data_IF_037591384202
#
_entry.id   IF_037591384202
#
_cell.length_a   1.000
_cell.length_b   1.000
_cell.length_c   1.000
_cell.angle_alpha   90.00
_cell.angle_beta   90.00
_cell.angle_gamma   90.00
#
_symmetry.space_group_name_H-M   'P 1'
#
loop_
_entity.id
_entity.type
_entity.pdbx_description
1 polymer ?
#
# COMPACT_ATOMS: atom_id res chain seq x y z
N UNK A 1 42.10 1.73 19.39
CA UNK A 1 42.24 0.17 19.90
C UNK A 1 43.11 -0.60 19.80
N UNK A 2 43.94 -1.55 20.14
CA UNK A 2 44.85 -2.68 19.50
C UNK A 2 44.57 -3.48 18.23
N UNK A 3 44.64 -3.47 17.31
CA UNK A 3 44.15 -4.86 16.56
C UNK A 3 44.72 -6.33 16.76
N UNK A 4 44.37 -7.11 17.21
CA UNK A 4 44.71 -8.54 18.17
C UNK A 4 45.58 -9.11 16.16
N UNK A 5 47.07 -9.24 16.23
CA UNK A 5 47.61 -10.07 15.64
C UNK A 5 46.34 -11.22 15.06
N UNK A 6 46.82 -11.76 13.33
CA UNK A 6 46.15 -12.69 13.20
C UNK A 6 46.24 -14.28 13.91
N UNK A 7 47.15 -14.50 14.05
CA UNK A 7 47.55 -15.44 14.86
C UNK A 7 46.79 -15.76 16.41
N UNK A 8 46.44 -14.72 17.38
CA UNK A 8 45.65 -13.95 18.41
C UNK A 8 44.40 -14.89 18.08
N UNK A 9 44.03 -14.05 16.63
CA UNK A 9 42.86 -14.55 16.00
C UNK A 9 42.54 -15.78 15.56
N UNK A 10 43.17 -16.57 15.32
CA UNK A 10 43.37 -17.81 14.99
C UNK A 10 43.14 -19.00 16.72
N UNK A 11 44.03 -18.66 17.50
CA UNK A 11 44.14 -19.22 18.40
C UNK A 11 43.03 -19.61 19.23
N UNK A 12 42.34 -18.04 19.27
CA UNK A 12 40.78 -17.82 19.99
C UNK A 12 39.70 -18.43 19.09
N UNK A 13 39.94 -18.22 17.63
CA UNK A 13 38.69 -19.34 16.65
C UNK A 13 39.14 -20.88 16.74
N UNK A 14 40.29 -21.70 17.17
CA UNK A 14 40.74 -22.74 17.35
C UNK A 14 39.52 -23.24 18.94
N UNK A 15 40.10 -22.26 19.75
CA UNK A 15 39.44 -22.56 21.36
C UNK A 15 37.66 -22.64 21.08
N UNK A 16 37.24 -21.89 20.69
CA UNK A 16 35.92 -21.41 20.32
C UNK A 16 34.69 -22.90 19.58
N UNK A 17 35.33 -24.22 19.35
CA UNK A 17 34.89 -25.23 18.53
C UNK A 17 35.37 -26.61 19.16
N UNK A 18 34.06 -26.98 19.25
CA UNK A 18 34.26 -28.79 19.66
C UNK A 18 33.74 -28.77 21.23
N UNK A 19 34.33 -30.19 22.00
CA UNK A 19 33.96 -30.13 22.99
C UNK A 19 34.47 -29.34 24.63
N UNK A 20 35.44 -28.80 23.71
CA UNK A 20 36.49 -27.96 24.43
C UNK A 20 35.82 -26.68 24.87
N UNK A 21 35.42 -25.98 24.13
CA UNK A 21 34.18 -24.91 24.04
C UNK A 21 32.86 -24.69 25.45
N UNK A 22 33.54 -23.80 26.75
CA UNK A 22 33.10 -24.26 27.82
C UNK A 22 31.24 -23.82 27.63
N UNK A 23 31.01 -23.24 26.12
CA UNK A 23 29.66 -22.85 26.18
C UNK A 23 29.13 -24.22 25.12
N UNK A 24 29.87 -25.54 24.90
CA UNK A 24 29.55 -26.80 24.58
C UNK A 24 28.44 -27.53 25.59
N UNK A 25 27.03 -27.52 25.44
CA UNK A 25 26.40 -28.27 26.16
C UNK A 25 25.71 -29.45 25.62
N UNK A 26 26.82 -30.31 25.33
CA UNK A 26 26.75 -31.79 24.94
C UNK A 26 26.24 -32.27 23.74
N UNK A 27 26.44 -31.08 22.44
CA UNK A 27 26.50 -31.47 21.26
C UNK A 27 24.71 -31.12 20.72
N UNK A 28 24.58 -32.03 20.05
CA UNK A 28 22.45 -32.15 19.31
C UNK A 28 22.28 -32.85 19.75
N UNK A 29 20.78 -33.13 20.37
CA UNK A 29 20.20 -33.92 20.64
C UNK A 29 18.95 -34.15 19.77
N UNK A 30 18.86 -35.64 19.79
CA UNK A 30 17.87 -35.99 18.87
C UNK A 30 16.11 -35.99 19.39
N UNK A 31 15.54 -34.98 18.37
CA UNK A 31 14.02 -35.03 18.76
C UNK A 31 13.42 -34.98 17.46
N UNK A 32 11.89 -35.31 17.97
CA UNK A 32 10.87 -36.05 16.36
C UNK A 32 10.34 -35.00 16.10
N UNK A 33 9.65 -35.27 14.81
CA UNK A 33 8.35 -34.00 14.27
C UNK A 33 7.50 -34.33 14.42
N UNK A 34 7.00 -33.32 15.09
CA UNK A 34 5.28 -33.78 15.50
C UNK A 34 4.23 -33.89 14.68
N UNK A 35 4.73 -33.80 13.24
CA UNK A 35 3.92 -33.79 12.07
C UNK A 35 3.88 -35.15 11.57
N UNK A 36 5.29 -35.89 11.29
CA UNK A 36 5.76 -36.70 10.28
C UNK A 36 6.70 -37.95 10.90
N UNK A 37 6.86 -37.40 12.50
CA UNK A 37 7.56 -38.62 13.32
C UNK A 37 9.38 -38.65 12.56
N UNK A 38 9.72 -37.79 11.28
CA UNK A 38 11.37 -38.16 11.51
C UNK A 38 12.44 -37.55 12.20
N UNK A 39 13.05 -37.95 12.61
CA UNK A 39 14.56 -37.68 13.30
C UNK A 39 14.69 -36.65 13.12
N UNK A 40 15.06 -35.73 14.19
CA UNK A 40 16.18 -34.30 14.39
C UNK A 40 17.11 -33.67 15.06
N UNK A 41 17.91 -33.12 14.86
CA UNK A 41 19.13 -32.94 15.48
C UNK A 41 19.04 -31.43 15.70
N UNK A 42 18.67 -30.99 17.18
CA UNK A 42 18.66 -30.00 17.32
C UNK A 42 19.40 -29.63 18.94
N UNK A 43 20.09 -28.09 18.83
CA UNK A 43 20.86 -27.71 20.09
C UNK A 43 20.22 -27.92 21.28
N UNK A 44 20.54 -28.07 22.36
CA UNK A 44 19.42 -28.08 24.11
C UNK A 44 18.50 -26.61 24.26
N UNK A 45 19.43 -25.62 24.04
CA UNK A 45 18.97 -24.39 24.20
C UNK A 45 17.84 -24.05 23.55
N UNK A 46 17.30 -24.31 21.73
CA UNK A 46 16.28 -24.58 21.44
C UNK A 46 15.20 -25.66 21.75
N UNK A 47 15.54 -26.67 22.33
CA UNK A 47 14.57 -27.48 22.89
C UNK A 47 13.90 -26.66 24.28
N UNK A 48 15.00 -26.01 25.34
CA UNK A 48 14.51 -25.58 26.66
C UNK A 48 13.84 -24.48 25.98
N UNK A 49 13.84 -23.67 24.73
CA UNK A 49 13.18 -22.27 24.76
C UNK A 49 11.48 -22.81 24.41
N UNK A 50 11.91 -23.48 23.47
CA UNK A 50 10.59 -24.18 22.85
C UNK A 50 8.91 -25.22 24.06
N UNK A 51 8.25 -23.91 24.46
CA UNK A 51 7.59 -24.13 25.47
C UNK A 51 6.76 -24.78 24.78
N UNK A 52 6.31 -25.19 24.08
CA UNK A 52 5.34 -26.35 23.69
C UNK A 52 5.40 -27.74 23.20
N UNK A 53 6.45 -27.87 22.96
CA UNK A 53 7.93 -29.06 22.91
C UNK A 53 7.28 -29.51 21.60
N UNK A 54 7.27 -28.55 20.37
CA UNK A 54 6.42 -29.17 19.10
C UNK A 54 7.30 -28.86 18.22
N UNK A 55 8.15 -30.10 17.40
CA UNK A 55 9.06 -29.95 16.56
C UNK A 55 9.06 -29.93 15.44
N UNK A 56 8.89 -29.35 14.07
CA UNK A 56 9.04 -29.56 12.63
C UNK A 56 10.41 -29.74 11.90
N UNK A 57 10.25 -30.46 10.65
CA UNK A 57 11.58 -30.90 9.90
C UNK A 57 11.83 -29.83 8.96
N UNK A 58 10.23 -28.84 8.47
CA UNK A 58 10.17 -27.89 7.58
C UNK A 58 9.11 -27.40 7.80
N UNK A 59 8.47 -25.74 7.39
CA UNK A 59 7.64 -25.25 7.26
C UNK A 59 6.20 -25.77 6.54
N UNK A 60 6.16 -26.83 5.89
CA UNK A 60 4.89 -27.63 5.48
C UNK A 60 4.52 -28.49 6.51
N UNK A 61 5.49 -29.06 7.44
CA UNK A 61 4.51 -29.55 8.28
C UNK A 61 4.63 -28.94 9.74
N UNK A 62 4.63 -27.99 9.96
CA UNK A 62 4.19 -26.80 10.80
C UNK A 62 3.10 -26.22 10.40
N UNK A 63 2.78 -25.77 8.66
CA UNK A 63 1.28 -25.71 8.48
C UNK A 63 0.55 -26.53 8.43
N UNK A 64 1.10 -28.07 8.29
CA UNK A 64 -0.03 -29.11 7.71
C UNK A 64 -0.88 -29.78 9.27
N UNK A 65 0.76 -29.13 10.72
CA UNK A 65 -0.26 -29.59 12.09
C UNK A 65 -1.18 -28.23 12.33
N UNK A 66 -0.78 -27.12 12.26
CA UNK A 66 -1.83 -25.97 12.84
C UNK A 66 -3.12 -26.23 11.63
N UNK A 67 -2.98 -26.72 10.35
CA UNK A 67 -4.16 -26.75 9.76
C UNK A 67 -5.10 -28.19 10.51
N UNK A 68 -4.55 -29.26 10.70
CA UNK A 68 -5.28 -30.46 11.31
C UNK A 68 -5.02 -29.51 13.30
N UNK A 69 -4.59 -29.08 13.93
CA UNK A 69 -4.92 -28.82 15.17
C UNK A 69 -5.93 -27.50 15.25
N UNK A 70 -6.11 -26.79 14.44
CA UNK A 70 -7.29 -25.88 13.96
C UNK A 70 -8.93 -26.07 13.37
N UNK A 71 -8.30 -27.48 12.81
CA UNK A 71 -9.42 -28.07 12.29
C UNK A 71 -9.99 -28.82 13.16
N UNK A 72 -11.59 -28.70 13.47
CA UNK A 72 -12.36 -29.43 14.93
C UNK A 72 -12.74 -28.94 16.12
N UNK A 73 -13.44 -29.82 17.05
CA UNK A 73 -13.89 -28.92 17.39
C UNK A 73 -13.29 -28.29 19.08
N UNK A 74 -11.73 -28.93 19.12
CA UNK A 74 -10.75 -28.08 19.86
C UNK A 74 -9.80 -27.00 19.36
N UNK A 75 -9.68 -26.94 18.19
CA UNK A 75 -9.10 -25.03 18.07
C UNK A 75 -9.22 -24.49 18.49
N UNK A 76 -8.24 -23.10 19.08
CA UNK A 76 -8.78 -22.33 19.57
C UNK A 76 -9.47 -20.82 19.02
N UNK A 77 -9.78 -21.56 17.52
CA UNK A 77 -10.79 -20.57 16.59
C UNK A 77 -11.92 -21.44 16.76
N UNK A 78 -11.92 -22.18 16.98
CA UNK A 78 -13.40 -23.23 16.93
C UNK A 78 -14.31 -22.65 18.13
N UNK A 79 -15.32 -22.31 17.09
CA UNK A 79 -16.47 -21.45 17.94
C UNK A 79 -17.88 -22.14 17.68
N UNK A 80 -17.97 -22.90 18.56
CA UNK A 80 -19.78 -23.86 18.63
C UNK A 80 -20.60 -23.25 17.88
N UNK A 81 -20.86 -23.45 16.75
CA UNK A 81 -22.34 -23.47 16.45
C UNK A 81 -22.95 -22.09 16.17
N UNK A 82 -22.60 -21.99 16.74
CA UNK A 82 -23.70 -19.79 16.90
C UNK A 82 -23.50 -18.97 16.29
N UNK A 83 -22.42 -19.07 15.27
CA UNK A 83 -21.67 -17.55 15.02
C UNK A 83 -22.17 -17.26 13.69
N UNK A 84 -22.69 -18.00 12.52
CA UNK A 84 -23.31 -17.54 11.23
C UNK A 84 -24.69 -16.98 11.14
N UNK A 85 -24.61 -15.78 10.94
CA UNK A 85 -25.58 -15.07 11.07
C UNK A 85 -26.31 -15.37 9.15
N UNK A 86 -27.02 -15.42 8.95
CA UNK A 86 -26.93 -15.28 7.05
C UNK A 86 -27.37 -13.86 6.75
N UNK A 87 -26.45 -13.34 6.00
CA UNK A 87 -26.73 -11.83 5.13
C UNK A 87 -27.26 -11.87 3.44
N UNK A 88 -28.04 -11.03 3.39
CA UNK A 88 -28.15 -11.03 1.95
C UNK A 88 -26.94 -10.34 1.39
N UNK A 89 -26.56 -10.56 0.05
CA UNK A 89 -25.65 -10.02 -0.73
C UNK A 89 -26.40 -9.22 -1.33
N UNK A 90 -25.61 -7.36 -1.39
CA UNK A 90 -26.36 -6.60 -1.97
C UNK A 90 -26.39 -6.49 -3.29
N UNK A 91 -25.48 -7.39 -4.35
CA UNK A 91 -25.37 -7.80 -5.61
C UNK A 91 -26.48 -8.29 -6.32
N UNK A 92 -26.18 -10.28 -5.79
CA UNK A 92 -26.76 -10.73 -6.07
C UNK A 92 -27.92 -11.12 -5.17
N UNK A 93 -28.55 -10.87 -4.50
CA UNK A 93 -29.17 -10.77 -3.26
C UNK A 93 -29.21 -12.60 -2.59
N UNK A 94 -28.85 -13.26 -2.92
CA UNK A 94 -28.21 -14.36 -2.34
C UNK A 94 -27.56 -14.37 -0.76
N UNK A 95 -28.13 -15.40 -0.19
CA UNK A 95 -27.98 -15.80 0.86
C UNK A 95 -26.70 -15.97 1.36
N UNK A 96 -25.93 -15.85 2.68
CA UNK A 96 -24.56 -16.28 2.63
C UNK A 96 -24.58 -16.22 3.91
N UNK A 97 -23.25 -16.92 4.10
CA UNK A 97 -23.17 -17.05 6.11
C UNK A 97 -22.50 -15.81 6.20
N UNK A 98 -22.15 -15.12 7.60
CA UNK A 98 -21.41 -14.42 8.20
C UNK A 98 -21.35 -13.94 9.65
N UNK A 99 -19.39 -13.87 9.50
CA UNK A 99 -19.10 -14.11 10.65
C UNK A 99 -19.25 -13.08 11.52
N UNK A 100 -20.37 -13.51 13.00
CA UNK A 100 -20.42 -12.51 13.88
C UNK A 100 -19.17 -11.46 14.35
N UNK A 101 -18.30 -11.38 13.80
CA UNK A 101 -16.82 -10.60 14.57
C UNK A 101 -15.93 -9.77 13.06
N UNK A 102 -16.61 -10.15 12.22
CA UNK A 102 -16.52 -9.54 10.91
C UNK A 102 -17.42 -8.47 10.79
N UNK A 103 -16.50 -7.11 10.31
CA UNK A 103 -16.99 -5.70 9.78
C UNK A 103 -18.17 -6.25 8.97
N UNK A 104 -19.32 -6.13 9.25
CA UNK A 104 -20.44 -5.98 8.51
C UNK A 104 -20.42 -6.15 6.79
N UNK A 105 -20.26 -7.64 6.69
CA UNK A 105 -20.07 -8.07 5.12
C UNK A 105 -20.69 -7.89 4.33
N UNK A 106 -21.15 -7.77 3.25
CA UNK A 106 -22.48 -7.06 2.51
C UNK A 106 -22.38 -7.48 1.23
N UNK A 107 -21.18 -8.59 1.02
CA UNK A 107 -21.49 -9.36 -0.39
C UNK A 107 -21.10 -10.63 0.06
N UNK A 108 -21.56 -11.45 -0.72
CA UNK A 108 -21.27 -12.98 -0.32
C UNK A 108 -19.81 -13.67 -1.21
N UNK A 109 -19.08 -12.73 -2.05
CA UNK A 109 -18.03 -13.22 -2.88
C UNK A 109 -17.15 -12.14 -3.30
N UNK A 110 -15.94 -11.81 -3.60
CA UNK A 110 -15.19 -11.11 -3.86
C UNK A 110 -15.84 -10.86 -5.70
N UNK A 111 -16.38 -11.73 -6.31
CA UNK A 111 -16.97 -11.29 -7.62
C UNK A 111 -18.35 -10.29 -7.16
N UNK A 112 -18.95 -10.94 -6.05
CA UNK A 112 -20.31 -9.53 -5.72
C UNK A 112 -19.62 -8.25 -4.96
N UNK A 113 -18.49 -7.83 -4.68
CA UNK A 113 -17.78 -6.58 -4.54
C UNK A 113 -18.08 -5.84 -5.40
N UNK A 114 -18.33 -4.28 -5.42
CA UNK A 114 -18.13 -3.95 -6.45
C UNK A 114 -16.85 -3.26 -6.41
N UNK A 115 -16.23 -3.34 -7.81
CA UNK A 115 -15.25 -3.06 -8.01
C UNK A 115 -14.80 -1.34 -7.32
N UNK A 116 -13.85 -0.92 -6.61
CA UNK A 116 -13.87 0.49 -5.98
C UNK A 116 -14.05 1.28 -7.26
N UNK A 117 -15.33 1.95 -7.44
CA UNK A 117 -15.64 2.48 -8.54
C UNK A 117 -14.92 3.96 -9.42
N UNK A 118 -13.26 3.70 -9.07
CA UNK A 118 -12.70 4.46 -9.79
C UNK A 118 -12.08 4.04 -10.59
N UNK A 119 -12.47 4.34 -12.19
CA UNK A 119 -11.55 4.56 -13.64
C UNK A 119 -10.38 4.57 -12.85
N UNK A 120 -9.69 5.21 -12.29
CA UNK A 120 -8.50 6.02 -12.03
C UNK A 120 -7.68 5.26 -10.74
N UNK A 121 -6.65 4.83 -11.17
CA UNK A 121 -5.44 4.64 -9.59
C UNK A 121 -5.18 5.74 -9.36
N UNK A 122 -5.44 5.83 -8.27
CA UNK A 122 -4.62 6.65 -6.75
C UNK A 122 -3.45 6.31 -7.17
N UNK A 123 -2.05 7.16 -6.71
CA UNK A 123 -0.61 6.77 -6.53
C UNK A 123 0.56 8.01 -6.49
N UNK A 124 0.95 7.65 -5.66
CA UNK A 124 1.77 8.07 -5.10
C UNK A 124 3.23 8.75 -6.49
N UNK A 125 3.33 7.59 -6.97
CA UNK A 125 4.38 7.38 -8.84
C UNK A 125 3.83 8.38 -9.23
N UNK A 126 2.44 8.69 -9.85
CA UNK A 126 2.00 9.54 -10.43
C UNK A 126 2.29 11.23 -10.21
N UNK A 127 2.08 11.20 -9.00
CA UNK A 127 1.96 12.86 -8.27
C UNK A 127 3.30 13.09 -8.42
N UNK A 128 4.48 12.38 -8.67
CA UNK A 128 6.08 12.61 -8.06
C UNK A 128 6.16 12.67 -9.98
N UNK A 129 5.34 12.14 -10.86
CA UNK A 129 5.88 12.57 -12.16
C UNK A 129 5.72 13.62 -12.85
N UNK A 130 4.06 13.91 -11.80
CA UNK A 130 3.63 15.37 -12.45
C UNK A 130 4.56 16.28 -11.93
N UNK A 131 5.30 16.16 -10.72
CA UNK A 131 6.17 17.11 -10.07
C UNK A 131 7.23 17.38 -10.62
N UNK A 132 7.92 16.21 -11.35
CA UNK A 132 8.93 16.36 -12.28
C UNK A 132 8.36 16.75 -13.31
N UNK A 133 7.72 17.33 -14.11
CA UNK A 133 7.02 17.60 -15.30
C UNK A 133 6.97 19.20 -14.77
N UNK A 134 6.58 19.61 -14.19
CA UNK A 134 6.02 20.84 -13.39
C UNK A 134 7.44 21.60 -13.32
N UNK A 135 8.19 21.21 -12.58
CA UNK A 135 9.71 21.41 -12.43
C UNK A 135 10.59 21.73 -13.64
N UNK A 136 10.26 20.93 -14.77
CA UNK A 136 10.90 21.19 -15.82
C UNK A 136 10.01 22.19 -16.78
N UNK A 137 9.13 22.58 -16.33
CA UNK A 137 8.12 23.57 -16.89
C UNK A 137 8.75 25.26 -16.13
N UNK A 138 9.13 25.31 -15.36
CA UNK A 138 9.57 26.31 -14.63
C UNK A 138 8.78 26.40 -13.23
N UNK A 139 8.17 25.23 -12.87
CA UNK A 139 7.35 25.65 -11.56
C UNK A 139 8.02 25.15 -10.20
N UNK A 140 8.01 26.12 -9.50
CA UNK A 140 8.45 25.79 -8.04
C UNK A 140 6.95 25.10 -7.30
N UNK A 141 7.36 23.81 -7.49
CA UNK A 141 6.12 22.48 -6.06
C UNK A 141 5.87 23.40 -4.88
N UNK A 142 5.24 24.12 -3.97
CA UNK A 142 5.16 24.36 -2.86
C UNK A 142 4.75 23.55 -2.18
N UNK A 143 3.70 22.38 -2.25
CA UNK A 143 3.63 21.27 -1.70
C UNK A 143 3.05 20.30 -2.38
N UNK A 144 2.87 19.10 -1.69
CA UNK A 144 2.54 17.89 -2.06
C UNK A 144 0.94 17.46 -0.81
N UNK A 145 -0.17 17.58 -1.50
CA UNK A 145 -0.85 17.09 -0.10
C UNK A 145 -1.47 15.55 -0.27
N UNK A 146 -0.95 15.27 0.82
CA UNK A 146 -0.83 13.47 1.17
C UNK A 146 -2.21 13.21 1.53
N UNK A 147 -2.87 14.05 1.85
CA UNK A 147 -4.85 13.54 1.73
C UNK A 147 -5.46 14.70 1.84
N UNK A 148 -5.69 15.28 0.26
CA UNK A 148 -6.13 16.46 -0.18
C UNK A 148 -7.54 16.17 0.07
N UNK A 149 -8.39 14.65 0.30
CA UNK A 149 -9.68 14.96 0.63
C UNK A 149 -10.47 14.89 -0.66
N UNK A 150 -9.70 14.89 -2.33
CA UNK A 150 -10.03 15.06 -3.18
C UNK A 150 -10.11 16.31 -3.98
N UNK A 151 -9.33 17.63 -2.89
CA UNK A 151 -9.11 18.76 -3.47
C UNK A 151 -8.10 19.33 -4.22
N UNK A 152 -7.06 18.43 -4.11
CA UNK A 152 -5.96 18.71 -5.25
C UNK A 152 -4.89 18.04 -4.60
N UNK A 153 -3.82 17.55 -5.51
CA UNK A 153 -2.51 16.50 -4.79
C UNK A 153 -1.56 17.58 -5.01
N UNK A 154 -1.27 18.59 -5.75
CA UNK A 154 0.04 19.16 -5.93
C UNK A 154 -0.50 20.79 -6.06
N UNK A 155 0.12 21.72 -5.28
CA UNK A 155 0.33 22.91 -5.83
C UNK A 155 1.70 23.76 -5.94
N UNK A 156 1.63 24.48 -6.90
CA UNK A 156 3.05 24.95 -7.66
C UNK A 156 2.53 25.84 -8.08
N UNK A 157 3.57 27.03 -8.02
CA UNK A 157 3.79 28.59 -8.20
C UNK A 157 5.04 28.71 -9.32
N UNK A 158 4.74 29.52 -10.38
CA UNK A 158 5.65 30.40 -11.67
C UNK A 158 5.59 31.77 -11.05
N UNK A 159 6.91 32.13 -11.35
CA UNK A 159 7.18 33.78 -10.96
C UNK A 159 8.43 34.05 -11.36
N UNK A 160 8.62 35.06 -11.15
CA UNK A 160 10.04 35.87 -11.55
C UNK A 160 10.70 35.98 -10.17
N UNK A 161 11.71 35.55 -10.04
CA UNK A 161 12.53 35.16 -8.13
C UNK A 161 13.14 36.67 -8.22
N UNK A 162 13.64 37.53 -9.15
CA UNK A 162 14.28 38.99 -8.77
C UNK A 162 13.02 39.84 -8.27
N UNK A 163 11.68 39.59 -9.04
CA UNK A 163 10.92 40.58 -8.20
C UNK A 163 9.74 40.11 -7.09
N UNK A 164 9.94 39.12 -6.94
CA UNK A 164 9.07 38.12 -6.21
C UNK A 164 7.83 38.31 -6.99
N UNK A 165 7.16 38.40 -7.65
CA UNK A 165 6.31 38.14 -8.12
C UNK A 165 5.79 37.07 -8.84
N UNK A 166 4.44 36.57 -8.44
CA UNK A 166 3.85 36.04 -8.96
C UNK A 166 3.48 35.74 -9.88
N UNK A 167 3.49 35.12 -11.04
CA UNK A 167 3.08 35.30 -12.67
C UNK A 167 1.80 34.08 -12.49
N UNK A 168 2.01 32.94 -12.26
CA UNK A 168 0.83 32.11 -12.41
C UNK A 168 1.03 31.17 -10.69
N UNK A 169 -0.52 30.02 -10.57
CA UNK A 169 -0.64 30.07 -9.38
C UNK A 169 -1.48 28.23 -10.19
N UNK A 170 -1.18 27.23 -9.96
CA UNK A 170 -1.70 25.53 -10.30
C UNK A 170 -2.34 24.83 -9.05
N UNK A 171 -3.07 24.58 -8.74
CA UNK A 171 -3.88 23.57 -8.20
C UNK A 171 -4.15 22.31 -8.74
N UNK A 172 -3.43 20.55 -8.50
CA UNK A 172 -3.47 20.37 -9.92
C UNK A 172 -4.00 18.99 -9.22
N UNK A 173 -5.17 18.34 -9.60
CA UNK A 173 -5.44 16.89 -8.97
C UNK A 173 -4.95 15.58 -9.90
N UNK A 174 -3.98 14.99 -9.87
CA UNK A 174 -3.53 14.08 -10.37
C UNK A 174 -4.46 12.65 -10.38
N UNK A 175 -4.48 12.25 -11.20
CA UNK A 175 -5.76 10.63 -11.55
C UNK A 175 -4.47 9.77 -12.45
N UNK A 176 -4.52 8.91 -12.60
CA UNK A 176 -3.90 7.78 -13.92
C UNK A 176 -5.22 6.82 -14.09
N UNK A 177 -5.56 6.42 -15.41
CA UNK A 177 -6.45 5.52 -15.85
C UNK A 177 -5.58 4.85 -17.02
N UNK A 178 -6.71 3.70 -16.80
CA UNK A 178 -6.28 2.45 -18.51
C UNK A 178 -7.04 3.09 -18.98
N UNK A 179 -8.22 3.30 -19.13
CA UNK A 179 -9.54 4.06 -19.94
C UNK A 179 -8.84 4.68 -21.14
N UNK A 180 -9.35 5.42 -22.05
CA UNK A 180 -9.43 6.57 -23.34
C UNK A 180 -10.81 7.13 -22.98
N UNK A 181 -11.81 7.05 -22.19
CA UNK A 181 -12.59 7.88 -22.20
C UNK A 181 -12.43 9.45 -21.11
N UNK A 182 -13.10 10.24 -21.66
CA UNK A 182 -13.10 11.96 -21.29
C UNK A 182 -13.09 12.39 -20.28
N UNK A 183 -12.40 13.07 -19.53
CA UNK A 183 -12.27 13.32 -17.96
C UNK A 183 -13.95 13.46 -17.12
N UNK A 184 -14.90 13.69 -17.85
CA UNK A 184 -16.08 14.14 -17.28
C UNK A 184 -16.81 12.53 -16.67
N UNK A 185 -16.06 11.33 -17.25
CA UNK A 185 -16.49 9.82 -16.98
C UNK A 185 -15.11 9.40 -15.68
N UNK A 186 -13.62 9.58 -15.53
CA UNK A 186 -13.23 9.73 -14.85
C UNK A 186 -13.23 9.77 -13.84
N UNK A 187 -13.83 11.40 -13.62
CA UNK A 187 -13.81 12.05 -11.95
C UNK A 187 -15.45 12.41 -11.76
N UNK A 188 -15.92 11.54 -10.84
CA UNK A 188 -17.51 11.32 -10.55
C UNK A 188 -17.56 12.96 -10.59
N UNK A 189 -19.06 13.27 -10.96
CA UNK A 189 -19.63 14.17 -11.03
C UNK A 189 -19.52 15.33 -9.38
N UNK A 190 -19.90 14.77 -8.48
CA UNK A 190 -19.71 15.22 -6.98
C UNK A 190 -18.43 15.24 -6.39
N UNK A 191 -16.86 14.74 -7.49
CA UNK A 191 -16.10 15.17 -7.16
C UNK A 191 -15.30 16.79 -7.88
N UNK A 192 -15.96 16.87 -8.91
CA UNK A 192 -15.78 18.02 -9.64
C UNK A 192 -16.66 18.99 -8.90
N UNK A 193 -17.62 18.55 -8.52
CA UNK A 193 -18.64 19.74 -7.84
C UNK A 193 -17.94 20.05 -6.38
N UNK A 194 -17.47 19.30 -5.71
CA UNK A 194 -16.56 19.72 -4.62
C UNK A 194 -15.35 20.73 -5.21
N UNK A 195 -15.26 20.54 -6.00
CA UNK A 195 -13.98 21.58 -6.37
C UNK A 195 -14.24 23.02 -6.79
N UNK A 196 -15.13 23.13 -7.65
CA UNK A 196 -15.80 24.31 -8.43
C UNK A 196 -16.45 25.11 -7.25
N UNK A 197 -17.37 24.13 -6.35
CA UNK A 197 -17.74 25.30 -5.30
C UNK A 197 -16.63 25.11 -4.00
N UNK A 198 -15.34 24.82 -3.92
CA UNK A 198 -14.43 25.30 -2.97
C UNK A 198 -14.02 26.39 -2.72
N UNK A 199 -14.63 27.31 -1.88
CA UNK A 199 -14.33 28.18 -1.19
C UNK A 199 -12.63 28.46 -0.81
N UNK A 200 -12.15 27.25 -0.41
CA UNK A 200 -11.17 27.52 0.43
C UNK A 200 -9.82 27.94 -0.83
N UNK A 201 -9.73 27.52 -2.50
CA UNK A 201 -8.99 28.05 -3.59
C UNK A 201 -8.77 29.13 -3.04
N UNK A 202 -7.56 29.49 -3.10
CA UNK A 202 -7.50 30.93 -2.45
C UNK A 202 -6.96 31.44 -4.09
N UNK A 203 -7.55 32.63 -4.70
CA UNK A 203 -7.45 32.81 -6.22
C UNK A 203 -6.14 34.10 -5.96
N UNK A 204 -4.99 33.68 -6.36
CA UNK A 204 -3.63 34.50 -5.82
C UNK A 204 -3.18 35.41 -7.11
N UNK A 205 -4.91 35.24 -8.25
CA UNK A 205 -4.88 36.96 -8.76
C UNK A 205 -5.63 35.93 -9.94
N UNK A 206 -5.47 36.68 -11.13
CA UNK A 206 -6.28 36.06 -12.85
C UNK A 206 -5.36 35.12 -13.31
N UNK A 207 -4.21 34.57 -13.18
CA UNK A 207 -3.54 33.55 -13.37
C UNK A 207 -3.86 32.22 -12.53
N UNK A 208 -4.36 32.25 -11.98
CA UNK A 208 -5.11 30.83 -10.76
C UNK A 208 -5.56 29.81 -12.15
N UNK A 209 -5.07 28.72 -11.77
CA UNK A 209 -5.53 27.96 -12.69
C UNK A 209 -5.88 26.75 -11.77
N UNK A 210 -6.99 25.91 -12.07
CA UNK A 210 -7.06 24.56 -11.21
C UNK A 210 -7.19 23.39 -12.23
N UNK A 211 -6.36 22.85 -12.42
CA UNK A 211 -6.22 21.29 -13.56
C UNK A 211 -6.22 20.14 -13.08
N UNK A 212 -6.78 19.15 -13.98
CA UNK A 212 -6.91 17.91 -13.47
C UNK A 212 -5.76 17.22 -14.57
N UNK A 213 -5.21 16.79 -14.59
CA UNK A 213 -3.63 15.71 -14.84
C UNK A 213 -3.90 14.67 -15.12
N UNK A 214 -4.38 14.14 -16.04
CA UNK A 214 -5.05 12.62 -15.82
C UNK A 214 -3.73 11.88 -16.94
N UNK A 215 -2.40 10.79 -16.32
CA UNK A 215 -2.11 9.68 -17.19
C UNK A 215 -2.38 8.64 -17.14
N UNK A 216 -2.54 8.96 -18.76
CA UNK A 216 -2.76 7.62 -19.58
C UNK A 216 -1.93 6.59 -19.29
N UNK A 217 -2.12 4.96 -19.08
CA UNK A 217 -0.90 4.14 -18.85
C UNK A 217 -0.12 4.02 -20.23
N UNK A 218 -0.69 4.20 -21.19
CA UNK A 218 -0.28 4.00 -22.48
C UNK A 218 -0.28 5.23 -23.74
N UNK A 219 -0.30 6.18 -22.90
CA UNK A 219 0.07 7.78 -23.50
C UNK A 219 0.43 8.71 -22.63
N UNK A 220 0.26 9.73 -23.28
CA UNK A 220 1.08 11.27 -22.46
C UNK A 220 -0.27 12.05 -21.65
N UNK A 221 0.19 13.05 -21.10
CA UNK A 221 -0.44 13.53 -20.14
C UNK A 221 -1.80 14.10 -20.67
N UNK A 222 -2.62 13.64 -20.50
CA UNK A 222 -3.97 15.21 -20.77
C UNK A 222 -4.25 15.78 -19.33
N UNK A 223 -4.48 17.06 -20.06
CA UNK A 223 -4.84 17.85 -18.83
C UNK A 223 -6.08 18.74 -19.59
N UNK A 224 -6.44 19.15 -18.61
CA UNK A 224 -7.68 19.44 -17.96
C UNK A 224 -7.59 20.56 -17.48
N UNK A 225 -8.10 22.03 -17.54
CA UNK A 225 -8.28 23.14 -16.79
C UNK A 225 -9.66 23.82 -16.60
N UNK A 226 -10.24 24.00 -15.54
CA UNK A 226 -11.44 24.28 -14.98
C UNK A 226 -11.56 25.82 -15.57
N UNK A 227 -12.51 25.95 -16.54
CA UNK A 227 -13.21 27.25 -16.63
C UNK A 227 -13.99 27.76 -15.43
N UNK A 228 -13.56 28.56 -14.93
CA UNK A 228 -14.62 29.14 -13.92
C UNK A 228 -15.72 29.70 -14.33
N UNK A 229 -16.33 30.33 -15.37
CA UNK A 229 -17.71 30.84 -16.10
C UNK A 229 -18.21 29.72 -16.58
N UNK A 230 -17.79 28.94 -17.10
CA UNK A 230 -18.71 27.70 -17.43
C UNK A 230 -18.78 26.51 -16.30
N UNK A 231 -17.85 26.73 -15.16
CA UNK A 231 -17.89 25.86 -14.34
C UNK A 231 -17.42 24.14 -15.30
N UNK A 232 -17.41 24.16 -16.32
CA UNK A 232 -16.38 23.00 -17.31
C UNK A 232 -15.05 22.75 -16.97
N UNK A 233 -14.75 21.17 -17.06
CA UNK A 233 -13.34 21.52 -17.79
C UNK A 233 -13.17 21.09 -19.04
N UNK A 234 -12.08 21.79 -19.64
CA UNK A 234 -11.80 22.25 -20.74
C UNK A 234 -10.37 21.47 -21.03
N UNK A 235 -10.28 20.27 -22.13
CA UNK A 235 -9.23 19.20 -22.36
C UNK A 235 -8.24 20.95 -23.07
N UNK A 236 -6.61 20.62 -22.51
CA UNK A 236 -5.93 21.49 -23.20
C UNK A 236 -5.35 21.01 -24.76
N UNK A 237 -5.16 21.59 -25.62
CA UNK A 237 -4.60 20.93 -26.73
C UNK A 237 -3.23 20.37 -26.30
N UNK A 238 -2.35 19.58 -26.90
CA UNK A 238 -1.12 19.02 -26.31
C UNK A 238 -0.21 19.78 -27.04
N UNK A 239 0.38 20.57 -25.76
CA UNK A 239 1.42 21.23 -26.34
C UNK A 239 2.96 20.22 -26.50
N UNK A 240 3.61 21.03 -27.62
CA UNK A 240 4.53 19.78 -27.82
C UNK A 240 5.29 19.67 -26.66
N UNK A 241 5.71 20.64 -26.00
CA UNK A 241 7.00 19.96 -24.69
C UNK A 241 6.25 19.21 -23.27
N UNK A 242 5.46 18.40 -23.61
CA UNK A 242 4.72 17.64 -22.98
C UNK A 242 4.50 16.44 -23.04
#
# INVERSE_FOLDING_TARGET
>A
MPILSLAAREKISKSKRGSKNPAWKGGKITVFCSQCGKKLKRWPVVIQKNKSKLFFCNRKCKANYEASARLGSKGPFYKHGEYSRIGICKTCNREFERNRKGRKAKYCSQKCRPKPGYLYIKGRRFEYKAISLLKKMGFQVVFRSPRSRGMFDVFALRGNPSTKKIEEARYIQVKASRSSFPVKSIIPKQEREKIINNKTVIMLGKNTFYEIWVRRLNKKWDIYRLNWTSKEFEHLPKTKEI
#
